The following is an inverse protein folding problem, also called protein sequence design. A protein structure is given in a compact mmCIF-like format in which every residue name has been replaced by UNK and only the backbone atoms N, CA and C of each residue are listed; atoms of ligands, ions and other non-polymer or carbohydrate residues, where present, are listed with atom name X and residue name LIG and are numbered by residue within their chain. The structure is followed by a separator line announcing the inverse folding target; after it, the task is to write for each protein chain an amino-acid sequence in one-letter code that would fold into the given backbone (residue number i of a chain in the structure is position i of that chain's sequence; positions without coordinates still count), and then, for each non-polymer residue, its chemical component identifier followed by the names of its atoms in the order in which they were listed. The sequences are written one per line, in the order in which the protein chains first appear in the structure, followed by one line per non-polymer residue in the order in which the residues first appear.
data_IF_378412453925
#
_entry.id   IF_378412453925
#
_cell.length_a   1.000
_cell.length_b   1.000
_cell.length_c   1.000
_cell.angle_alpha   90.00
_cell.angle_beta   90.00
_cell.angle_gamma   90.00
#
_symmetry.space_group_name_H-M   'P 1'
#
loop_
_entity.id
_entity.type
_entity.pdbx_description
1 polymer ?
#
# COMPACT_ATOMS: atom_id res chain seq x y z
N UNK A 1 -6.39 -8.15 -53.26
CA UNK A 1 -6.73 -8.03 -51.79
C UNK A 1 -6.18 -6.57 -51.45
N UNK A 2 -6.39 -4.94 -50.92
CA UNK A 2 -5.87 -4.12 -51.20
C UNK A 2 -5.23 -4.03 -49.75
N UNK A 3 -4.41 -3.12 -49.91
CA UNK A 3 -3.28 -2.63 -48.28
C UNK A 3 -4.41 -1.81 -47.41
N UNK A 4 -5.39 -1.23 -48.09
CA UNK A 4 -6.03 -0.70 -46.85
C UNK A 4 -6.94 -1.82 -46.07
N UNK A 5 -7.52 -2.69 -46.19
CA UNK A 5 -8.23 -3.41 -45.42
C UNK A 5 -7.08 -4.21 -44.67
N UNK A 6 -6.38 -4.28 -44.67
CA UNK A 6 -5.22 -4.95 -43.92
C UNK A 6 -4.96 -3.83 -42.54
N UNK A 7 -5.26 -2.84 -42.93
CA UNK A 7 -4.80 -1.95 -42.08
C UNK A 7 -5.83 -1.57 -41.02
N UNK A 8 -7.22 -1.58 -41.63
CA UNK A 8 -8.56 -1.45 -41.04
C UNK A 8 -8.82 -3.23 -39.94
N UNK A 9 -8.22 -3.89 -40.79
CA UNK A 9 -8.78 -5.13 -39.88
C UNK A 9 -7.79 -5.23 -38.38
N UNK A 10 -6.33 -4.72 -38.77
CA UNK A 10 -5.04 -4.48 -37.47
C UNK A 10 -5.85 -4.00 -35.97
N UNK A 11 -6.55 -2.44 -36.60
CA UNK A 11 -7.23 -1.01 -35.72
C UNK A 11 -8.94 -1.89 -35.29
N UNK A 12 -9.23 -2.38 -35.85
CA UNK A 12 -10.44 -3.41 -34.94
C UNK A 12 -10.23 -4.57 -34.19
N UNK A 13 -8.97 -5.23 -34.49
CA UNK A 13 -8.10 -6.36 -33.40
C UNK A 13 -7.57 -5.70 -32.48
N UNK A 14 -7.02 -4.65 -32.72
CA UNK A 14 -6.44 -3.92 -31.55
C UNK A 14 -7.91 -3.23 -30.46
N UNK A 15 -8.60 -2.65 -31.44
CA UNK A 15 -9.95 -1.81 -30.65
C UNK A 15 -10.46 -2.96 -29.74
N UNK A 16 -10.88 -4.13 -30.36
CA UNK A 16 -11.88 -5.17 -29.85
C UNK A 16 -10.73 -6.02 -28.07
N UNK A 17 -9.70 -6.33 -28.40
CA UNK A 17 -8.52 -6.61 -27.14
C UNK A 17 -8.38 -5.54 -26.39
N UNK A 18 -8.57 -4.17 -26.80
CA UNK A 18 -8.68 -3.12 -25.69
C UNK A 18 -9.66 -3.03 -24.85
N UNK A 19 -11.14 -3.15 -25.48
CA UNK A 19 -12.18 -3.36 -24.91
C UNK A 19 -12.37 -4.53 -24.15
N UNK A 20 -11.78 -5.60 -24.41
CA UNK A 20 -12.13 -6.93 -24.11
C UNK A 20 -11.27 -6.82 -22.82
N UNK A 21 -10.06 -6.49 -22.92
CA UNK A 21 -9.17 -5.93 -21.37
C UNK A 21 -9.90 -5.16 -20.47
N UNK A 22 -10.61 -4.31 -20.81
CA UNK A 22 -11.10 -3.38 -20.01
C UNK A 22 -12.65 -3.76 -19.11
N UNK A 23 -13.38 -4.73 -20.20
CA UNK A 23 -14.47 -5.10 -19.47
C UNK A 23 -14.80 -6.86 -18.83
N UNK A 24 -13.33 -7.60 -19.31
CA UNK A 24 -13.20 -8.95 -18.31
C UNK A 24 -11.41 -8.72 -18.11
N UNK A 25 -10.75 -8.21 -17.03
CA UNK A 25 -10.03 -8.00 -16.76
C UNK A 25 -9.45 -9.53 -16.75
N UNK A 26 -8.54 -10.16 -17.32
CA UNK A 26 -7.83 -11.73 -16.64
C UNK A 26 -6.94 -11.52 -15.13
N UNK A 27 -7.08 -12.95 -14.85
CA UNK A 27 -6.77 -12.70 -13.38
C UNK A 27 -4.94 -12.26 -13.27
N UNK A 28 -4.25 -12.52 -14.30
CA UNK A 28 -2.81 -11.92 -14.48
C UNK A 28 -3.03 -10.07 -14.71
N UNK A 29 -3.93 -9.62 -15.50
CA UNK A 29 -4.02 -8.08 -15.56
C UNK A 29 -4.45 -7.41 -14.43
N UNK A 30 -5.41 -8.40 -13.49
CA UNK A 30 -5.69 -7.36 -12.30
C UNK A 30 -4.56 -7.70 -11.03
N UNK A 31 -3.62 -8.53 -11.19
CA UNK A 31 -2.74 -8.96 -10.29
C UNK A 31 -1.65 -7.62 -10.63
N UNK A 32 -0.85 -7.62 -11.71
CA UNK A 32 -0.20 -6.44 -12.49
C UNK A 32 -0.98 -5.12 -12.32
N UNK A 33 -2.02 -5.21 -12.45
CA UNK A 33 -2.70 -3.82 -12.23
C UNK A 33 -2.70 -2.99 -10.41
N UNK A 34 -2.98 -3.91 -9.95
CA UNK A 34 -3.17 -3.82 -8.17
C UNK A 34 -1.51 -3.67 -7.75
N UNK A 35 -0.70 -4.59 -8.44
CA UNK A 35 0.83 -4.44 -7.91
C UNK A 35 1.54 -2.57 -8.42
N UNK A 36 0.92 -2.47 -10.00
CA UNK A 36 1.63 -1.17 -10.37
C UNK A 36 1.27 -0.22 -9.92
N UNK A 37 -0.31 -0.31 -8.92
CA UNK A 37 -1.08 0.90 -8.46
C UNK A 37 -0.16 0.66 -6.82
N UNK A 38 0.15 -0.02 -6.25
CA UNK A 38 0.74 -0.21 -4.61
C UNK A 38 2.15 0.75 -4.94
N UNK A 39 3.01 0.02 -6.30
CA UNK A 39 4.14 0.96 -6.60
C UNK A 39 4.21 1.92 -6.83
N UNK A 40 3.20 2.94 -7.80
CA UNK A 40 2.92 4.50 -7.35
C UNK A 40 2.70 4.83 -6.35
N UNK A 41 1.90 4.84 -5.13
CA UNK A 41 1.22 4.78 -4.03
C UNK A 41 2.52 4.73 -3.53
N UNK A 42 3.55 3.94 -3.28
CA UNK A 42 4.58 3.82 -2.22
C UNK A 42 5.86 5.11 -2.75
N UNK A 43 5.88 4.96 -4.38
CA UNK A 43 7.16 6.20 -5.16
C UNK A 43 6.40 7.22 -4.59
N UNK A 44 4.95 7.94 -4.54
CA UNK A 44 4.54 8.81 -4.51
C UNK A 44 4.69 9.62 -2.69
N UNK A 45 4.28 8.61 -2.09
CA UNK A 45 4.64 8.67 -0.38
C UNK A 45 5.98 8.76 -0.15
N UNK A 46 6.94 8.14 -1.18
CA UNK A 46 8.39 8.73 -0.48
C UNK A 46 9.17 9.64 -1.27
N UNK A 47 8.51 10.22 -2.15
CA UNK A 47 8.80 11.66 -2.83
C UNK A 47 9.10 12.71 -1.55
N UNK A 48 7.46 12.57 -1.08
CA UNK A 48 7.35 13.64 -0.06
C UNK A 48 8.53 13.38 1.06
N UNK A 49 8.84 12.35 1.41
CA UNK A 49 9.66 12.16 2.98
C UNK A 49 11.22 12.38 2.43
N UNK A 50 11.62 12.17 1.32
CA UNK A 50 13.12 12.68 0.63
C UNK A 50 13.17 14.24 0.81
N UNK A 51 12.17 15.34 1.08
CA UNK A 51 12.07 16.21 0.86
C UNK A 51 12.69 16.89 2.00
N UNK A 52 12.49 16.07 3.40
CA UNK A 52 12.97 16.14 4.76
C UNK A 52 14.08 16.07 4.99
N UNK A 53 15.39 15.59 3.99
CA UNK A 53 16.34 14.78 4.23
C UNK A 53 18.05 15.62 4.36
N UNK A 54 17.34 17.27 3.64
CA UNK A 54 18.46 17.78 2.80
C UNK A 54 19.23 18.68 4.23
N UNK A 55 19.27 18.75 5.50
CA UNK A 55 19.45 19.37 6.53
C UNK A 55 20.57 17.87 6.92
N UNK A 56 22.53 18.90 7.56
CA UNK A 56 23.27 18.14 7.74
C UNK A 56 23.02 17.82 9.30
N UNK A 57 22.27 16.43 9.64
CA UNK A 57 22.09 16.62 11.01
C UNK A 57 23.07 15.37 12.21
N UNK A 58 23.41 16.16 13.08
CA UNK A 58 24.13 16.00 14.03
C UNK A 58 23.89 14.94 14.92
N UNK A 59 24.37 13.93 15.16
CA UNK A 59 23.97 12.32 16.03
C UNK A 59 24.10 12.79 17.25
N UNK A 60 22.67 13.86 17.60
CA UNK A 60 22.02 13.75 18.71
C UNK A 60 21.35 15.58 18.64
N UNK A 61 20.66 15.52 17.48
CA UNK A 61 19.55 16.97 17.92
C UNK A 61 18.14 16.42 17.91
N UNK A 62 17.96 17.42 18.79
CA UNK A 62 16.28 17.13 19.44
C UNK A 62 15.60 16.97 17.85
N UNK A 63 15.87 17.59 17.08
CA UNK A 63 14.99 17.47 15.63
C UNK A 63 14.78 15.84 15.07
N UNK A 64 16.08 15.45 15.50
CA UNK A 64 15.53 13.90 14.98
C UNK A 64 14.37 13.22 16.30
N UNK A 65 14.84 13.53 17.73
CA UNK A 65 14.10 12.93 18.48
C UNK A 65 12.61 13.36 18.16
N UNK A 66 12.58 14.58 17.55
CA UNK A 66 11.25 15.14 17.31
C UNK A 66 10.51 14.54 16.13
N UNK A 67 11.61 14.15 14.94
CA UNK A 67 11.01 13.66 13.58
C UNK A 67 10.28 12.24 14.05
N UNK A 68 11.52 11.37 14.75
CA UNK A 68 11.54 9.99 15.11
C UNK A 68 9.83 10.32 15.66
N UNK A 69 9.38 10.61 16.72
CA UNK A 69 8.40 10.73 17.58
C UNK A 69 7.12 10.69 16.74
N UNK A 70 7.43 12.19 15.55
CA UNK A 70 6.54 12.71 15.27
C UNK A 70 5.90 11.23 14.33
N UNK A 71 6.79 10.57 13.28
CA UNK A 71 6.46 9.75 12.14
C UNK A 71 5.76 8.36 12.71
N UNK A 72 6.66 8.14 14.46
CA UNK A 72 5.92 6.46 15.27
C UNK A 72 4.69 7.31 15.74
N UNK A 73 4.48 8.34 15.88
CA UNK A 73 3.24 8.67 16.68
C UNK A 73 2.06 8.96 15.20
N UNK A 74 2.49 9.04 14.05
CA UNK A 74 1.70 8.88 12.74
C UNK A 74 1.52 7.11 12.25
N UNK A 75 2.52 6.42 12.43
CA UNK A 75 2.05 5.02 11.80
C UNK A 75 1.14 4.51 13.35
N UNK A 76 1.95 5.02 15.05
CA UNK A 76 0.64 4.37 16.00
C UNK A 76 -0.62 4.56 15.45
N UNK A 77 -0.78 6.07 15.26
CA UNK A 77 -1.98 6.33 15.16
C UNK A 77 -3.10 5.68 14.16
N UNK A 78 -3.35 6.78 13.42
CA UNK A 78 -4.55 7.13 11.82
C UNK A 78 -3.79 6.09 10.72
N UNK A 79 -2.96 6.00 10.92
CA UNK A 79 -2.29 5.01 9.49
C UNK A 79 -1.87 3.46 10.06
N UNK A 80 -1.28 3.48 11.06
CA UNK A 80 -1.67 1.96 11.47
C UNK A 80 -2.78 1.38 11.51
N UNK A 81 -4.06 2.06 11.86
CA UNK A 81 -5.13 2.03 12.46
C UNK A 81 -6.17 1.75 10.81
N UNK A 82 -5.91 2.64 9.97
CA UNK A 82 -6.09 2.41 8.61
C UNK A 82 -5.49 1.21 8.13
N UNK A 83 -4.44 0.78 8.11
CA UNK A 83 -3.84 -0.66 7.33
C UNK A 83 -4.47 -1.59 8.00
N UNK A 84 -4.54 -1.50 9.66
CA UNK A 84 -5.21 -3.02 10.36
C UNK A 84 -6.73 -3.08 9.61
N UNK A 85 -7.23 -1.86 9.11
CA UNK A 85 -8.99 -2.56 8.99
C UNK A 85 -8.79 -2.69 7.37
N UNK A 86 -7.88 -2.14 6.43
CA UNK A 86 -8.22 -2.19 5.51
C UNK A 86 -7.68 -3.89 4.75
N UNK A 87 -6.74 -4.35 5.72
CA UNK A 87 -5.96 -5.90 5.61
C UNK A 87 -7.09 -7.13 6.27
N UNK A 88 -7.94 -6.54 7.39
CA UNK A 88 -8.86 -7.39 7.82
C UNK A 88 -10.04 -6.98 6.78
N UNK A 89 -11.00 -6.41 6.47
CA UNK A 89 -11.73 -6.59 5.06
C UNK A 89 -10.95 -7.17 3.84
N UNK A 90 -9.91 -6.73 3.44
CA UNK A 90 -9.41 -7.77 2.37
C UNK A 90 -9.12 -9.39 2.94
N UNK A 91 -8.85 -9.66 4.16
CA UNK A 91 -8.84 -11.07 4.46
C UNK A 91 -10.19 -11.80 4.44
N UNK A 92 -11.35 -10.99 4.62
CA UNK A 92 -12.70 -11.42 4.65
C UNK A 92 -13.01 -11.79 3.49
N UNK A 93 -13.19 -10.56 2.53
CA UNK A 93 -13.13 -10.88 1.20
C UNK A 93 -12.58 -11.61 0.20
N UNK A 94 -11.45 -11.89 0.86
CA UNK A 94 -10.32 -13.15 0.40
C UNK A 94 -10.81 -14.32 0.37
N UNK A 95 -10.93 -14.45 1.89
CA UNK A 95 -11.85 -15.71 2.15
C UNK A 95 -13.58 -16.07 1.59
N UNK A 96 -14.35 -15.01 1.44
CA UNK A 96 -14.98 -15.28 0.47
C UNK A 96 -15.00 -15.22 -0.53
N UNK A 97 -14.00 -15.26 -1.51
CA UNK A 97 -13.73 -15.88 -2.89
C UNK A 97 -12.92 -16.80 -2.70
N UNK A 98 -12.66 -17.27 -1.85
CA UNK A 98 -11.83 -18.94 -1.89
C UNK A 98 -10.50 -19.21 -2.07
N UNK A 99 -9.88 -17.64 -1.39
CA UNK A 99 -9.06 -17.72 -1.89
C UNK A 99 -8.22 -17.89 0.10
N UNK A 100 -8.13 -18.77 0.66
CA UNK A 100 -7.81 -19.41 1.83
C UNK A 100 -6.71 -18.63 2.27
N UNK A 101 -5.04 -19.02 1.55
CA UNK A 101 -4.24 -18.85 1.48
C UNK A 101 -3.84 -16.91 1.44
N UNK A 102 -4.54 -16.22 0.53
CA UNK A 102 -4.12 -14.76 0.47
C UNK A 102 -5.54 -14.33 1.95
N UNK A 103 -6.33 -15.26 1.87
CA UNK A 103 -6.66 -14.36 3.35
C UNK A 103 -6.09 -14.43 4.74
N UNK A 104 -5.37 -15.46 4.66
CA UNK A 104 -4.34 -15.70 5.53
C UNK A 104 -3.35 -15.14 6.24
N UNK A 105 -2.62 -14.85 4.74
CA UNK A 105 -1.45 -13.69 4.86
C UNK A 105 -2.07 -12.16 5.17
N UNK A 106 -3.13 -11.71 4.86
CA UNK A 106 -3.66 -10.57 5.14
C UNK A 106 -4.42 -10.89 6.76
N UNK A 107 -5.25 -11.81 6.79
CA UNK A 107 -4.84 -11.81 8.43
C UNK A 107 -4.07 -11.66 9.58
N UNK A 108 -2.59 -11.88 9.42
CA UNK A 108 -1.41 -12.14 9.92
C UNK A 108 -0.74 -10.90 9.55
N UNK A 109 -1.30 -10.11 8.71
CA UNK A 109 -0.74 -8.61 8.51
C UNK A 109 -1.95 -7.83 9.08
N UNK A 110 -3.02 -7.70 9.12
CA UNK A 110 -3.43 -7.11 10.49
C UNK A 110 -3.50 -7.35 11.73
N UNK A 111 -3.64 -8.74 12.63
CA UNK A 111 -2.85 -9.20 13.45
C UNK A 111 -1.45 -8.60 14.01
N UNK A 112 -0.86 -8.65 13.09
CA UNK A 112 1.04 -7.98 13.43
C UNK A 112 0.77 -6.48 13.07
N UNK A 113 -0.04 -5.61 12.90
CA UNK A 113 -0.15 -4.27 12.82
C UNK A 113 -0.74 -4.20 13.75
N UNK A 114 -1.59 -4.91 14.44
CA UNK A 114 -2.06 -4.71 16.10
C UNK A 114 -0.92 -4.77 17.34
N UNK A 115 -0.45 -6.23 17.13
CA UNK A 115 0.61 -6.10 18.28
C UNK A 115 1.75 -5.08 18.15
N UNK A 116 2.36 -4.98 16.73
CA UNK A 116 3.33 -3.63 17.16
C UNK A 116 2.44 -2.21 16.98
N UNK A 117 1.37 -2.04 17.14
CA UNK A 117 0.75 -1.20 18.04
C UNK A 117 0.78 -1.07 19.38
N UNK A 118 0.38 -2.16 19.52
CA UNK A 118 0.09 -2.34 21.13
C UNK A 118 1.55 -2.34 21.84
N UNK A 119 2.40 -3.00 21.23
CA UNK A 119 3.69 -3.11 22.02
C UNK A 119 4.50 -1.39 21.96
N UNK A 120 4.60 -0.84 20.61
CA UNK A 120 4.84 0.95 20.91
C UNK A 120 4.07 1.44 22.11
N UNK A 121 2.94 1.36 21.59
CA UNK A 121 2.06 2.25 22.98
C UNK A 121 2.44 1.67 24.08
N UNK A 122 2.77 0.44 24.28
CA UNK A 122 3.22 -0.07 25.75
C UNK A 122 4.59 0.50 26.21
N UNK A 123 5.73 0.70 25.39
CA UNK A 123 6.95 0.94 25.56
C UNK A 123 7.43 2.21 25.48
N UNK A 124 6.58 2.75 24.73
CA UNK A 124 7.07 4.68 24.44
C UNK A 124 5.92 5.61 24.98
N UNK A 125 4.96 4.99 25.99
CA UNK A 125 3.70 5.74 26.11
C UNK A 125 4.48 6.55 27.29
N UNK A 126 5.38 7.71 27.52
CA UNK A 126 5.75 8.64 28.36
C UNK A 126 5.14 9.28 29.23
N UNK A 127 3.53 8.88 29.23
CA UNK A 127 2.63 10.04 30.08
C UNK A 127 2.60 9.56 31.17
N UNK A 128 3.13 8.66 31.43
CA UNK A 128 3.63 7.98 33.07
C UNK A 128 4.85 8.32 33.61
N UNK A 129 5.65 9.33 32.97
CA UNK A 129 7.06 9.60 33.30
C UNK A 129 7.27 11.02 33.88
N UNK A 130 6.04 11.72 34.02
CA UNK A 130 5.53 13.08 34.34
C UNK A 130 5.35 13.54 35.83
N UNK A 131 5.28 12.43 36.47
CA UNK A 131 5.14 12.68 38.31
C UNK A 131 6.52 12.82 39.20
#
# INVERSE_FOLDING_TARGET
MSKVSLIKDKYLSLCRKVGAALHSPTRAQAQFMLFAIGIILLTAGSLTGAVAQSAHITYNDARLAESVNAILTYIEGTFGAMVMVAAGIAAILSSAFGQYRAALGLLVVAVGAFILRSLVSTFFNDQNIQQ
#
